data_IF_235157039654
#
_entry.id   IF_235157039654
#
_cell.length_a   1.000
_cell.length_b   1.000
_cell.length_c   1.000
_cell.angle_alpha   90.00
_cell.angle_beta   90.00
_cell.angle_gamma   90.00
#
_symmetry.space_group_name_H-M   'P 1'
#
loop_
_entity.id
_entity.type
_entity.pdbx_description
1 polymer ?
#
# COMPACT_ATOMS: atom_id res chain seq x y z
N UNK A 1 -16.23 4.76 -9.02
CA UNK A 1 -16.30 4.19 -10.41
C UNK A 1 -16.68 2.60 -11.07
N UNK A 2 -17.25 2.71 -12.03
CA UNK A 2 -17.47 1.69 -12.26
C UNK A 2 -16.65 0.98 -12.81
N UNK A 3 -16.76 -0.83 -13.52
CA UNK A 3 -15.69 -1.51 -13.98
C UNK A 3 -15.87 -1.54 -15.23
N UNK A 4 -16.99 -0.97 -15.78
CA UNK A 4 -16.81 -0.82 -17.42
C UNK A 4 -16.51 0.80 -17.86
N UNK A 5 -16.70 1.40 -17.11
CA UNK A 5 -15.59 2.89 -17.39
C UNK A 5 -14.65 2.37 -16.97
N UNK A 6 -13.82 1.65 -16.09
CA UNK A 6 -12.57 1.42 -15.79
C UNK A 6 -11.79 0.88 -16.75
N UNK A 7 -12.56 -0.19 -17.53
CA UNK A 7 -11.85 -0.94 -19.03
C UNK A 7 -11.59 -0.21 -19.17
N UNK A 8 -13.19 1.00 -19.99
CA UNK A 8 -12.63 1.68 -20.99
C UNK A 8 -11.30 2.54 -20.96
N UNK A 9 -11.48 3.21 -19.59
CA UNK A 9 -10.26 4.12 -19.39
C UNK A 9 -8.06 2.69 -19.50
N UNK A 10 -8.27 2.08 -19.16
CA UNK A 10 -7.23 0.74 -19.50
C UNK A 10 -6.66 0.90 -20.74
N UNK A 11 -8.39 0.45 -21.57
CA UNK A 11 -7.61 0.02 -23.31
C UNK A 11 -7.15 1.38 -23.65
N UNK A 12 -7.74 2.40 -23.34
CA UNK A 12 -7.10 3.83 -23.86
C UNK A 12 -5.45 3.95 -23.37
N UNK A 13 -5.49 3.70 -22.46
CA UNK A 13 -3.79 3.76 -21.74
C UNK A 13 -2.98 2.86 -22.15
N UNK A 14 -3.42 1.74 -22.04
CA UNK A 14 -2.70 0.79 -22.73
C UNK A 14 -2.68 0.13 -24.62
N UNK A 15 -2.20 1.47 -25.11
CA UNK A 15 -2.01 1.72 -26.55
C UNK A 15 -3.44 0.82 -27.38
N UNK A 16 -4.56 0.92 -26.89
CA UNK A 16 -5.94 0.73 -27.03
C UNK A 16 -6.28 -0.63 -27.61
N UNK A 17 -5.01 -1.86 -26.75
CA UNK A 17 -5.10 -2.77 -26.61
C UNK A 17 -6.68 -3.64 -25.68
N UNK A 18 -7.56 -4.27 -26.24
CA UNK A 18 -8.50 -4.99 -26.04
C UNK A 18 -8.25 -6.18 -24.63
N UNK A 19 -9.05 -5.59 -23.72
CA UNK A 19 -9.05 -6.59 -22.54
C UNK A 19 -10.34 -7.82 -22.63
N UNK A 20 -9.65 -8.66 -22.82
CA UNK A 20 -10.36 -10.20 -23.35
C UNK A 20 -10.52 -10.67 -22.66
N UNK A 21 -10.49 -10.45 -20.91
CA UNK A 21 -10.90 -10.93 -19.55
C UNK A 21 -10.08 -10.58 -18.72
N UNK A 22 -11.21 -10.26 -17.45
CA UNK A 22 -11.18 -9.76 -16.26
C UNK A 22 -11.49 -10.91 -15.21
N UNK A 23 -10.67 -10.64 -14.28
CA UNK A 23 -11.58 -10.87 -12.74
C UNK A 23 -10.98 -10.19 -11.73
N UNK A 24 -12.69 -10.03 -10.86
CA UNK A 24 -12.37 -9.18 -9.91
C UNK A 24 -11.93 -9.83 -8.35
N UNK A 25 -10.66 -9.59 -8.16
CA UNK A 25 -9.85 -10.50 -6.84
C UNK A 25 -10.64 -9.98 -5.66
N UNK A 26 -10.95 -8.64 -5.59
CA UNK A 26 -11.47 -8.33 -4.13
C UNK A 26 -11.68 -6.39 -4.26
N UNK A 27 -12.60 -6.31 -3.19
CA UNK A 27 -12.82 -4.91 -2.87
C UNK A 27 -12.75 -5.08 -1.35
N UNK A 28 -11.90 -3.83 -1.07
CA UNK A 28 -11.33 -3.26 0.49
C UNK A 28 -11.20 -2.16 0.44
N UNK A 29 -11.48 -1.40 1.48
CA UNK A 29 -11.80 0.58 1.68
C UNK A 29 -11.91 1.36 0.33
N UNK A 30 -13.33 0.60 -0.64
CA UNK A 30 -13.45 1.46 -1.37
C UNK A 30 -12.35 1.34 -3.09
N UNK A 31 -11.25 0.23 -2.90
CA UNK A 31 -10.54 0.27 -4.07
C UNK A 31 -10.86 -1.24 -4.17
N UNK A 32 -10.77 -1.66 -5.54
CA UNK A 32 -11.30 -2.56 -6.25
C UNK A 32 -10.03 -3.24 -6.72
N UNK A 33 -9.81 -4.27 -6.79
CA UNK A 33 -8.58 -5.02 -7.17
C UNK A 33 -9.06 -5.78 -8.01
N UNK A 34 -8.32 -5.76 -9.39
CA UNK A 34 -8.77 -6.77 -10.97
C UNK A 34 -7.56 -6.96 -11.48
N UNK A 35 -7.81 -8.57 -11.46
CA UNK A 35 -6.46 -8.94 -12.59
C UNK A 35 -7.80 -8.83 -14.12
N UNK A 36 -6.83 -8.64 -15.21
CA UNK A 36 -6.86 -8.53 -16.52
C UNK A 36 -5.88 -9.00 -17.44
N UNK A 37 -6.54 -9.55 -18.61
CA UNK A 37 -5.79 -9.96 -19.78
C UNK A 37 -5.94 -8.95 -20.79
N UNK A 38 -4.82 -8.66 -21.74
CA UNK A 38 -5.23 -7.81 -22.74
C UNK A 38 -5.08 -8.98 -24.03
N UNK A 39 -5.79 -8.59 -25.17
CA UNK A 39 -5.74 -9.29 -26.57
C UNK A 39 -4.66 -9.63 -26.93
N UNK A 40 -3.24 -9.24 -26.71
CA UNK A 40 -1.87 -9.85 -26.90
C UNK A 40 -1.40 -10.67 -25.86
N UNK A 41 -1.66 -11.33 -24.85
CA UNK A 41 -1.54 -11.83 -23.70
C UNK A 41 -1.37 -11.76 -22.43
N UNK A 42 -0.87 -10.13 -22.66
CA UNK A 42 -0.11 -9.54 -21.25
C UNK A 42 -1.47 -9.23 -20.06
N UNK A 43 -0.86 -9.94 -19.39
CA UNK A 43 -1.95 -9.64 -17.77
C UNK A 43 -1.42 -9.02 -16.78
N UNK A 44 -2.12 -7.83 -16.47
CA UNK A 44 -1.80 -7.14 -15.49
C UNK A 44 -3.02 -7.27 -14.08
N UNK A 45 -2.54 -6.47 -13.14
CA UNK A 45 -3.52 -5.97 -11.59
C UNK A 45 -3.68 -4.50 -12.08
N UNK A 46 -4.92 -4.16 -12.05
CA UNK A 46 -5.54 -2.96 -11.53
C UNK A 46 -6.19 -2.53 -10.31
N UNK A 47 -5.57 -1.41 -9.55
CA UNK A 47 -6.61 -0.87 -8.57
C UNK A 47 -6.90 -0.03 -8.95
N UNK A 48 -8.27 0.70 -8.15
CA UNK A 48 -9.47 1.61 -8.61
C UNK A 48 -9.94 1.96 -7.55
N UNK A 49 -10.19 3.42 -7.67
CA UNK A 49 -11.44 3.40 -6.38
C UNK A 49 -12.76 3.50 -7.14
N UNK A 50 -13.36 2.60 -5.60
CA UNK A 50 -15.09 2.80 -6.48
C UNK A 50 -16.16 3.94 -5.92
N UNK A 51 -15.77 4.28 -5.07
CA UNK A 51 -15.99 5.73 -4.71
C UNK A 51 -15.36 6.69 -4.17
N UNK A 52 -15.28 8.02 -4.30
CA UNK A 52 -14.17 8.90 -4.65
C UNK A 52 -14.03 10.09 -3.26
N UNK A 53 -14.75 9.20 -2.01
CA UNK A 53 -14.57 9.75 -1.50
C UNK A 53 -13.78 9.56 -0.09
N UNK A 54 -12.31 9.63 -0.40
CA UNK A 54 -10.99 9.25 0.55
C UNK A 54 -9.92 10.46 0.56
N UNK A 55 -10.03 11.13 2.38
CA UNK A 55 -9.38 11.93 2.40
C UNK A 55 -7.27 11.60 2.19
N UNK A 56 -7.28 10.67 2.49
CA UNK A 56 -6.10 10.35 1.80
C UNK A 56 -6.15 9.49 0.45
N UNK A 57 -5.11 9.55 -0.37
CA UNK A 57 -4.73 8.74 -1.75
C UNK A 57 -4.24 7.74 -1.16
N UNK A 58 -4.80 6.52 -1.13
CA UNK A 58 -3.86 5.45 -0.84
C UNK A 58 -3.79 4.56 -2.16
N UNK A 59 -3.68 4.72 -3.66
CA UNK A 59 -3.54 4.68 -4.88
C UNK A 59 -2.56 5.29 -5.07
N UNK A 60 -2.35 6.33 -4.64
CA UNK A 60 -1.15 6.83 -5.08
C UNK A 60 0.04 6.77 -3.80
N UNK A 61 -0.17 6.69 -2.64
CA UNK A 61 0.71 5.93 -1.98
C UNK A 61 1.31 4.33 -1.76
N UNK A 62 0.31 3.73 -2.35
CA UNK A 62 0.90 2.26 -2.78
C UNK A 62 2.02 2.64 -4.24
N UNK A 63 1.58 3.15 -5.25
CA UNK A 63 2.19 3.86 -6.72
C UNK A 63 3.77 4.18 -6.19
N UNK A 64 3.62 5.16 -5.25
CA UNK A 64 4.93 5.72 -5.09
C UNK A 64 5.68 4.89 -3.97
N UNK A 65 5.25 4.24 -3.24
CA UNK A 65 5.71 3.06 -2.34
C UNK A 65 6.73 1.86 -3.21
N UNK A 66 5.65 1.52 -3.85
CA UNK A 66 6.12 0.54 -5.49
C UNK A 66 7.28 0.98 -6.42
N UNK A 67 7.28 2.12 -6.25
CA UNK A 67 8.48 2.65 -7.45
C UNK A 67 9.79 3.12 -5.87
N UNK A 68 9.58 3.54 -5.40
CA UNK A 68 10.53 3.54 -4.38
C UNK A 68 11.65 1.98 -4.25
N UNK A 69 10.71 1.01 -3.78
CA UNK A 69 11.19 -0.57 -3.92
C UNK A 69 11.50 -0.79 -4.99
N UNK A 70 11.02 -0.43 -5.74
CA UNK A 70 11.80 -0.81 -7.30
C UNK A 70 13.31 -0.08 -7.76
N UNK A 71 12.80 1.34 -7.54
CA UNK A 71 14.48 1.00 -7.38
C UNK A 71 15.32 0.96 -6.41
N UNK A 72 15.26 0.19 -5.80
CA UNK A 72 16.48 -0.32 -4.82
C UNK A 72 15.96 -2.05 -5.11
N UNK A 73 15.09 -2.77 -5.61
CA UNK A 73 14.84 -4.16 -5.46
C UNK A 73 14.30 -4.71 -6.83
N UNK A 74 14.68 -5.61 -7.32
CA UNK A 74 13.87 -6.11 -8.51
C UNK A 74 12.81 -7.39 -8.86
N UNK A 75 12.42 -7.36 -7.10
CA UNK A 75 11.03 -8.67 -6.77
C UNK A 75 9.76 -8.20 -6.47
N UNK A 76 9.70 -6.85 -6.73
CA UNK A 76 8.22 -6.18 -6.80
C UNK A 76 7.63 -5.89 -7.94
N UNK A 77 6.62 -5.86 -7.75
CA UNK A 77 5.74 -5.31 -9.14
C UNK A 77 5.49 -4.41 -9.86
N UNK A 78 6.30 -3.96 -11.19
CA UNK A 78 6.88 -2.73 -11.50
C UNK A 78 5.31 -1.81 -11.75
N UNK A 79 5.32 -1.10 -11.81
CA UNK A 79 4.03 0.02 -11.85
C UNK A 79 4.04 0.62 -13.37
N UNK A 80 3.45 0.32 -14.50
CA UNK A 80 2.82 0.43 -15.10
C UNK A 80 2.14 1.91 -15.79
N UNK A 81 1.46 2.41 -14.75
CA UNK A 81 0.88 3.22 -14.99
C UNK A 81 -0.35 3.63 -13.80
N UNK A 82 -0.05 5.18 -13.20
CA UNK A 82 -1.22 5.61 -12.18
C UNK A 82 -1.68 6.73 -12.21
N UNK A 83 -2.53 7.22 -11.73
CA UNK A 83 -3.23 8.23 -11.15
C UNK A 83 -3.48 8.66 -9.71
N UNK A 84 -4.37 9.52 -9.46
CA UNK A 84 -5.31 9.77 -8.13
C UNK A 84 -6.55 8.74 -8.01
N UNK A 85 -6.90 8.31 -8.94
CA UNK A 85 -8.20 6.80 -9.65
C UNK A 85 -7.59 5.86 -9.25
N UNK A 86 -6.45 5.22 -9.94
CA UNK A 86 -6.43 4.04 -10.56
C UNK A 86 -4.57 3.70 -10.05
N UNK A 87 -4.38 2.79 -9.86
CA UNK A 87 -2.83 2.16 -10.41
C UNK A 87 -2.80 0.40 -11.23
N UNK A 88 -2.05 0.61 -12.31
CA UNK A 88 -1.75 -0.33 -12.55
C UNK A 88 -0.80 -0.84 -12.89
N UNK A 89 -0.51 -2.45 -12.29
CA UNK A 89 1.07 -3.00 -12.11
C UNK A 89 1.15 -4.55 -12.49
N UNK A 90 2.03 -4.76 -12.96
CA UNK A 90 2.52 -6.10 -13.34
C UNK A 90 1.71 -7.08 -12.64
N UNK A 91 1.19 -8.48 -13.27
CA UNK A 91 0.86 -9.37 -13.00
C UNK A 91 2.23 -10.20 -12.47
N UNK A 92 2.53 -10.72 -11.39
CA UNK A 92 3.48 -11.84 -11.17
C UNK A 92 2.09 -13.01 -11.16
N UNK A 93 2.90 -13.74 -11.41
CA UNK A 93 2.44 -14.95 -11.86
C UNK A 93 2.67 -15.67 -10.82
N UNK A 94 1.98 -16.23 -9.64
CA UNK A 94 2.01 -17.29 -8.56
C UNK A 94 1.55 -18.70 -8.28
N UNK A 95 2.15 -19.03 -7.94
CA UNK A 95 1.64 -20.84 -7.95
C UNK A 95 0.74 -21.26 -6.97
N UNK A 96 0.37 -19.91 -6.18
CA UNK A 96 -0.16 -20.67 -4.76
C UNK A 96 0.54 -21.12 -3.22
N UNK A 97 2.15 -21.23 -4.11
CA UNK A 97 2.59 -22.12 -2.94
C UNK A 97 3.21 -21.04 -1.87
N UNK A 98 3.01 -21.25 -0.61
CA UNK A 98 3.32 -20.48 0.49
C UNK A 98 4.90 -20.69 0.46
N UNK A 99 5.42 -19.56 0.50
CA UNK A 99 6.89 -19.06 1.16
C UNK A 99 7.34 -20.03 2.77
N UNK A 100 8.02 -20.73 2.42
CA UNK A 100 8.44 -21.14 4.00
C UNK A 100 9.90 -21.08 4.58
N UNK A 101 10.21 -21.14 6.02
CA UNK A 101 11.20 -20.50 6.69
C UNK A 101 12.37 -21.47 6.02
N UNK A 102 12.54 -22.21 4.84
CA UNK A 102 13.73 -22.59 4.19
C UNK A 102 13.32 -22.52 2.72
N UNK A 103 13.02 -21.81 2.35
CA UNK A 103 12.62 -20.48 0.78
C UNK A 103 13.74 -19.95 0.91
N UNK A 104 15.32 -20.61 0.89
CA UNK A 104 16.52 -19.34 0.34
C UNK A 104 16.15 -18.11 -0.08
N UNK A 105 15.71 -18.10 -1.13
CA UNK A 105 15.13 -16.62 -2.08
C UNK A 105 14.22 -15.67 -1.48
N UNK A 106 13.58 -16.30 -1.03
CA UNK A 106 12.45 -15.83 0.32
C UNK A 106 13.18 -15.03 1.55
N UNK A 107 13.85 -15.67 2.24
CA UNK A 107 14.54 -15.14 2.93
C UNK A 107 15.58 -14.24 2.44
N UNK A 108 16.71 -14.30 1.66
CA UNK A 108 17.54 -13.22 1.04
C UNK A 108 16.55 -12.02 1.00
N UNK A 109 15.65 -12.17 0.25
CA UNK A 109 14.49 -11.18 -0.43
C UNK A 109 14.14 -10.23 1.14
N UNK A 110 14.04 -11.09 2.02
CA UNK A 110 13.84 -10.14 3.55
C UNK A 110 14.91 -9.61 3.99
N UNK A 111 16.34 -10.49 3.73
CA UNK A 111 17.48 -9.75 4.41
C UNK A 111 17.69 -8.66 3.51
N UNK A 112 17.57 -8.57 2.41
CA UNK A 112 18.00 -7.30 1.49
C UNK A 112 17.01 -5.89 1.91
N UNK A 113 15.77 -6.79 1.92
CA UNK A 113 15.09 -5.25 2.53
C UNK A 113 15.49 -4.72 3.83
N UNK A 114 15.62 -5.36 4.81
CA UNK A 114 16.04 -5.09 6.20
C UNK A 114 17.43 -4.57 6.55
N UNK A 115 18.03 -4.61 5.09
CA UNK A 115 19.54 -4.07 5.33
C UNK A 115 19.76 -2.62 4.87
N UNK A 116 18.38 -2.17 4.23
CA UNK A 116 17.90 -0.54 3.43
C UNK A 116 18.34 -0.01 5.42
N UNK A 117 18.93 1.16 5.30
CA UNK A 117 19.11 1.96 6.49
C UNK A 117 19.01 3.44 5.83
N UNK A 118 19.12 4.32 7.06
CA UNK A 118 18.81 5.70 6.88
C UNK A 118 18.99 6.48 8.45
N UNK A 119 19.75 7.35 8.44
CA UNK A 119 20.23 8.53 9.42
C UNK A 119 19.85 8.59 10.00
N UNK A 120 17.80 8.78 9.30
CA UNK A 120 16.37 9.25 10.36
C UNK A 120 16.22 8.04 10.26
N UNK A 121 15.19 7.89 11.66
CA UNK A 121 13.54 7.21 11.30
C UNK A 121 12.69 8.23 10.28
N UNK A 122 11.97 7.22 9.57
CA UNK A 122 10.70 8.18 8.80
C UNK A 122 10.99 7.90 7.52
N UNK A 123 10.02 8.60 6.38
CA UNK A 123 10.10 8.08 5.04
C UNK A 123 9.46 9.39 4.41
N UNK A 124 10.02 9.47 2.80
CA UNK A 124 9.70 10.72 2.14
C UNK A 124 8.16 11.33 1.71
N UNK A 125 7.55 10.29 2.14
CA UNK A 125 6.15 10.41 2.51
C UNK A 125 5.22 9.44 2.75
N UNK A 126 3.81 9.93 3.07
CA UNK A 126 3.17 9.43 3.79
C UNK A 126 2.41 8.00 3.28
N UNK A 127 2.21 6.79 3.40
CA UNK A 127 2.15 5.72 4.04
C UNK A 127 0.96 5.12 4.22
N UNK A 128 0.08 4.09 4.35
CA UNK A 128 -0.73 3.40 4.68
C UNK A 128 -0.60 2.26 5.18
N UNK A 129 -1.66 1.71 6.02
CA UNK A 129 -1.96 0.67 6.61
C UNK A 129 -3.78 0.49 6.47
N UNK A 130 -4.02 -0.49 5.75
CA UNK A 130 -5.45 -0.66 5.76
C UNK A 130 -5.80 0.37 5.24
N UNK A 131 -7.56 1.16 5.68
CA UNK A 131 -7.89 2.63 5.20
C UNK A 131 -7.13 3.86 6.01
N UNK A 132 -6.39 3.19 6.98
CA UNK A 132 -5.69 4.43 7.80
C UNK A 132 -4.56 4.92 6.90
N UNK A 133 -4.09 6.48 7.31
CA UNK A 133 -3.08 7.36 6.73
C UNK A 133 -1.45 6.61 7.86
N UNK A 134 -0.94 6.73 7.24
CA UNK A 134 0.71 6.51 8.30
C UNK A 134 1.71 8.12 7.81
N UNK A 135 1.62 8.41 8.87
CA UNK A 135 2.52 9.66 8.88
C UNK A 135 4.00 9.01 8.74
N UNK A 136 4.73 9.63 8.17
CA UNK A 136 6.28 9.01 8.09
C UNK A 136 7.25 10.47 7.97
N UNK A 137 6.80 11.37 9.07
CA UNK A 137 7.99 12.59 9.58
C UNK A 137 9.32 11.96 10.13
N UNK A 138 10.60 12.46 9.22
CA UNK A 138 11.85 12.58 9.85
C UNK A 138 11.74 12.51 11.22
N UNK A 139 12.25 11.64 11.91
CA UNK A 139 12.74 12.15 13.61
C UNK A 139 14.31 11.27 13.39
N UNK A 140 15.09 11.80 14.99
CA UNK A 140 16.19 11.52 15.08
C UNK A 140 16.46 10.56 15.78
N UNK A 141 15.26 9.64 16.65
CA UNK A 141 15.14 8.25 17.38
C UNK A 141 13.97 7.81 16.99
N UNK A 142 14.04 6.36 17.01
CA UNK A 142 12.98 5.44 17.03
C UNK A 142 12.04 6.07 17.98
N UNK A 143 12.01 5.69 19.38
CA UNK A 143 11.00 6.20 20.30
C UNK A 143 10.39 7.11 19.80
N UNK A 144 11.17 8.65 19.44
CA UNK A 144 10.19 9.68 18.60
C UNK A 144 9.28 9.03 17.84
N UNK A 145 10.27 8.70 16.66
CA UNK A 145 9.36 8.32 15.58
C UNK A 145 8.27 7.41 15.97
N UNK A 146 8.27 6.44 16.78
CA UNK A 146 6.99 5.51 16.81
C UNK A 146 5.80 6.36 17.82
N UNK A 147 6.23 7.05 18.73
CA UNK A 147 5.45 7.81 19.60
C UNK A 147 4.62 9.06 18.96
N UNK A 148 4.72 9.38 17.43
CA UNK A 148 4.57 10.96 16.92
C UNK A 148 3.98 10.09 16.13
N UNK A 149 4.01 9.18 15.30
CA UNK A 149 4.04 8.90 13.90
C UNK A 149 2.98 7.89 14.01
N UNK A 150 3.14 7.05 15.16
CA UNK A 150 1.98 5.64 15.35
C UNK A 150 1.49 5.27 16.30
N UNK A 151 1.81 5.47 17.54
CA UNK A 151 0.77 5.80 19.34
C UNK A 151 0.30 7.10 19.00
N UNK A 152 0.60 8.29 18.83
CA UNK A 152 -0.57 9.30 18.97
C UNK A 152 -1.17 9.31 17.80
N UNK A 153 -1.38 9.22 16.49
CA UNK A 153 -2.52 9.11 15.49
C UNK A 153 -3.41 8.45 15.95
N UNK A 154 -3.16 7.19 16.43
CA UNK A 154 -3.95 6.00 16.69
C UNK A 154 -4.56 6.45 17.91
N UNK A 155 -3.96 7.12 18.82
CA UNK A 155 -4.51 7.22 20.23
C UNK A 155 -5.70 8.18 20.24
N UNK A 156 -5.33 9.52 19.18
CA UNK A 156 -6.25 10.31 19.15
C UNK A 156 -7.77 9.29 18.00
N UNK A 157 -7.27 8.99 17.13
CA UNK A 157 -8.55 7.92 16.35
C UNK A 157 -8.94 7.19 17.10
N UNK A 158 -8.74 6.42 18.02
CA UNK A 158 -9.27 5.53 19.05
C UNK A 158 -10.07 6.98 20.14
N UNK A 159 -10.04 7.79 20.32
CA UNK A 159 -10.53 8.70 20.88
C UNK A 159 -11.80 9.19 21.06
N UNK A 160 -11.79 9.55 19.56
CA UNK A 160 -12.88 10.11 18.53
C UNK A 160 -13.69 8.98 18.17
N UNK A 161 -13.32 7.66 18.38
CA UNK A 161 -14.20 6.55 17.59
C UNK A 161 -15.08 5.95 18.63
N UNK A 162 -14.10 5.78 20.32
CA UNK A 162 -14.72 4.69 21.19
C UNK A 162 -14.38 5.90 22.25
N UNK A 163 -14.79 6.49 23.81
CA UNK A 163 -14.28 6.79 24.57
C UNK A 163 -13.62 5.82 25.57
N UNK A 164 -12.41 6.25 25.21
CA UNK A 164 -11.58 5.02 26.71
C UNK A 164 -11.04 5.68 28.09
N UNK A 165 -11.72 4.85 28.81
CA UNK A 165 -11.52 4.74 30.06
C UNK A 165 -9.97 5.87 30.93
N UNK A 166 -10.59 6.86 31.20
CA UNK A 166 -9.33 8.23 31.95
C UNK A 166 -8.25 6.65 32.45
N UNK A 167 -8.53 5.54 32.66
CA UNK A 167 -7.14 4.42 33.32
C UNK A 167 -6.51 4.20 32.32
N UNK A 168 -7.26 3.90 30.98
CA UNK A 168 -6.46 3.23 29.72
C UNK A 168 -5.57 4.53 29.08
N UNK A 169 -5.95 5.99 29.05
CA UNK A 169 -5.47 7.12 29.15
C UNK A 169 -4.50 7.45 29.45
N UNK A 170 -4.40 7.15 31.03
CA UNK A 170 -3.46 7.49 31.91
C UNK A 170 -2.21 6.64 31.93
N UNK A 171 -2.54 5.45 31.88
CA UNK A 171 -1.85 4.05 31.60
C UNK A 171 -0.60 4.42 30.23
N UNK A 172 -1.32 5.29 29.14
CA UNK A 172 -0.69 4.90 28.02
C UNK A 172 0.31 6.27 27.86
N UNK A 173 -0.29 7.44 28.61
CA UNK A 173 0.35 8.48 28.41
C UNK A 173 1.91 8.60 29.48
N UNK A 174 1.09 7.37 30.69
CA UNK A 174 2.33 7.15 31.17
C UNK A 174 3.67 6.79 30.54
N UNK A 175 3.20 5.21 29.82
CA UNK A 175 4.32 4.89 29.18
C UNK A 175 5.00 5.57 27.57
N UNK A 176 4.37 6.79 27.28
CA UNK A 176 4.86 7.34 26.03
C UNK A 176 5.60 8.93 27.38
N UNK A 177 5.72 8.99 27.97
CA UNK A 177 6.54 10.27 28.51
C UNK A 177 7.79 9.72 29.54
N UNK A 178 7.70 8.25 29.75
CA UNK A 178 8.87 7.57 30.42
C UNK A 178 9.18 5.94 29.82
#
# INVERSE_FOLDING_TARGET
MTIQYHIKQIENLLNKEKIIKYNLLQTSFDIACVKFELSNGDKYISKYYVNENNSFNAINAEANNLKFLNSKFNFFPTVITFDKYYLIIEYINNDEDKPNSTNEDFLESIIKIHKVSNKKYGFDFSTQIGALKQINSFEDSWTNFFITTRLNPMLELANKTVHMGDFINSKINYLINN
#
